data_IF_593452769395
#
_entry.id   IF_593452769395
#
_cell.length_a   1.000
_cell.length_b   1.000
_cell.length_c   1.000
_cell.angle_alpha   90.00
_cell.angle_beta   90.00
_cell.angle_gamma   90.00
#
_symmetry.space_group_name_H-M   'P 1'
#
loop_
_entity.id
_entity.type
_entity.pdbx_description
1 polymer ?
#
# COMPACT_ATOMS: atom_id res chain seq x y z
N UNK A 1 -9.87 -0.34 -6.90
CA UNK A 1 -9.09 0.06 -6.60
C UNK A 1 -9.61 1.14 -5.13
N UNK A 2 -8.76 1.26 -4.37
CA UNK A 2 -8.97 1.90 -3.23
C UNK A 2 -9.49 3.02 -3.49
N UNK A 3 -10.69 3.88 -2.38
CA UNK A 3 -10.95 5.21 -2.26
C UNK A 3 -10.82 5.95 -1.51
N UNK A 4 -10.30 7.31 -1.71
CA UNK A 4 -9.24 8.06 -0.18
C UNK A 4 -10.50 8.20 0.63
N UNK A 5 -11.74 8.45 0.53
CA UNK A 5 -12.60 7.89 1.65
C UNK A 5 -12.31 6.44 2.93
N UNK A 6 -12.45 5.51 2.03
CA UNK A 6 -11.97 4.14 3.02
C UNK A 6 -10.40 4.80 3.21
N UNK A 7 -9.55 5.31 3.09
CA UNK A 7 -8.41 5.57 3.68
C UNK A 7 -8.31 6.20 4.89
N UNK A 8 -9.32 7.64 4.41
CA UNK A 8 -9.76 8.24 5.29
C UNK A 8 -9.84 7.78 6.91
N UNK A 9 -11.26 7.13 6.40
CA UNK A 9 -12.26 6.08 7.40
C UNK A 9 -11.17 5.08 8.52
N UNK A 10 -9.97 4.54 7.74
CA UNK A 10 -9.39 3.84 8.15
C UNK A 10 -8.31 4.10 8.83
N UNK A 11 -7.85 5.59 8.81
CA UNK A 11 -6.59 5.84 9.15
C UNK A 11 -7.30 6.91 9.77
N UNK A 12 -8.17 7.27 10.48
CA UNK A 12 -8.90 8.28 11.57
C UNK A 12 -8.38 9.54 10.72
N UNK A 13 -8.68 10.00 10.13
CA UNK A 13 -8.57 11.33 9.44
C UNK A 13 -9.16 12.12 8.88
N UNK A 14 -9.69 12.92 9.53
CA UNK A 14 -10.62 14.14 9.74
C UNK A 14 -10.17 15.04 8.78
N UNK A 15 -11.61 15.72 8.10
CA UNK A 15 -11.03 17.22 7.41
C UNK A 15 -10.25 16.73 6.00
N UNK A 16 -10.41 17.96 5.16
CA UNK A 16 -9.89 18.05 3.99
C UNK A 16 -7.91 18.30 3.91
N UNK A 17 -7.95 18.62 4.91
CA UNK A 17 -6.43 19.06 5.27
C UNK A 17 -5.74 18.13 4.63
N UNK A 18 -5.82 16.72 5.14
CA UNK A 18 -4.72 15.58 4.74
C UNK A 18 -5.24 14.69 3.41
N UNK A 19 -5.87 15.63 2.64
CA UNK A 19 -6.30 14.29 1.36
C UNK A 19 -5.34 14.46 0.58
N UNK A 20 -4.17 15.56 0.25
CA UNK A 20 -3.05 15.85 -0.31
C UNK A 20 -1.93 14.52 0.19
N UNK A 21 -1.99 14.41 1.58
CA UNK A 21 -1.39 13.21 1.92
C UNK A 21 -1.75 11.94 1.97
N UNK A 22 -2.59 11.48 2.56
CA UNK A 22 -3.81 10.79 2.00
C UNK A 22 -3.40 10.11 0.56
N UNK A 23 -3.92 10.84 -0.56
CA UNK A 23 -3.36 10.37 -2.09
C UNK A 23 -1.99 9.74 -2.07
N UNK A 24 -1.31 10.81 -1.56
CA UNK A 24 0.24 10.91 -1.91
C UNK A 24 0.59 9.31 -1.37
N UNK A 25 0.30 8.97 -0.24
CA UNK A 25 1.10 8.21 0.41
C UNK A 25 0.19 6.66 -0.02
N UNK A 26 -1.01 6.84 -0.42
CA UNK A 26 -2.06 5.88 -1.61
C UNK A 26 -1.11 5.56 -2.44
N UNK A 27 -0.65 6.35 -3.31
CA UNK A 27 0.17 6.07 -4.67
C UNK A 27 1.19 5.48 -4.24
N UNK A 28 1.80 5.98 -3.16
CA UNK A 28 3.19 5.25 -3.10
C UNK A 28 2.93 3.75 -2.59
N UNK A 29 2.26 3.73 -1.25
CA UNK A 29 1.87 2.34 -1.30
C UNK A 29 1.22 1.36 -2.21
N UNK A 30 0.98 2.02 -3.28
CA UNK A 30 -0.10 1.12 -4.36
C UNK A 30 1.36 0.70 -5.44
N UNK A 31 2.10 1.57 -5.15
CA UNK A 31 3.53 1.48 -6.23
C UNK A 31 4.67 0.36 -5.23
N UNK A 32 4.98 0.92 -3.70
CA UNK A 32 5.39 -0.25 -3.61
C UNK A 32 4.71 -1.98 -3.69
N UNK A 33 3.37 -1.96 -3.24
CA UNK A 33 2.68 -3.43 -3.44
C UNK A 33 3.27 -3.83 -4.74
N UNK A 34 3.20 -3.26 -6.15
CA UNK A 34 3.11 -3.30 -7.14
C UNK A 34 4.42 -4.00 -7.79
N UNK A 35 5.23 -3.10 -6.68
CA UNK A 35 7.21 -3.74 -7.40
C UNK A 35 7.33 -4.93 -6.44
N UNK A 36 6.54 -5.22 -5.28
CA UNK A 36 6.64 -6.30 -4.36
C UNK A 36 6.30 -7.79 -5.44
N UNK A 37 4.80 -7.37 -6.28
CA UNK A 37 4.51 -8.20 -7.02
C UNK A 37 5.26 -8.08 -8.35
N UNK A 38 6.04 -7.48 -8.42
CA UNK A 38 6.85 -7.89 -9.83
C UNK A 38 6.30 -7.54 -11.09
N UNK A 39 5.08 -6.49 -11.09
CA UNK A 39 4.46 -5.93 -12.20
C UNK A 39 4.75 -4.85 -12.54
N UNK A 40 4.86 -4.35 -13.53
CA UNK A 40 5.24 -3.01 -15.21
C UNK A 40 4.56 -1.96 -14.19
N UNK A 41 3.61 -1.91 -13.64
CA UNK A 41 2.80 -0.60 -13.30
C UNK A 41 1.74 -0.65 -12.07
N UNK A 42 1.36 0.17 -11.76
CA UNK A 42 -0.33 0.17 -10.69
C UNK A 42 -0.49 -0.55 -11.08
N UNK A 43 -1.53 0.04 -12.73
CA UNK A 43 -2.53 -0.15 -13.15
C UNK A 43 -3.10 -2.21 -13.29
N UNK A 44 -1.71 -2.98 -13.19
CA UNK A 44 -1.47 -4.49 -13.40
C UNK A 44 -2.08 -4.73 -11.79
N UNK A 45 -2.31 -3.90 -10.61
CA UNK A 45 -2.71 -4.53 -9.49
C UNK A 45 -4.22 -4.69 -9.50
N UNK A 46 -4.48 -6.08 -9.61
CA UNK A 46 -5.73 -6.71 -9.72
C UNK A 46 -6.50 -6.10 -8.39
N UNK A 47 -8.35 -6.08 -7.92
CA UNK A 47 -8.22 -5.75 -6.76
C UNK A 47 -9.18 -6.49 -6.20
N UNK A 48 -8.24 -7.17 -5.58
CA UNK A 48 -7.92 -8.45 -4.21
C UNK A 48 -8.25 -7.74 -3.29
N UNK A 49 -8.67 -8.76 -1.84
CA UNK A 49 -8.74 -8.40 -0.70
C UNK A 49 -7.46 -8.16 -0.24
N UNK A 50 -6.64 -9.29 -0.09
CA UNK A 50 -5.37 -9.18 -0.28
C UNK A 50 -4.53 -8.22 -0.38
N UNK A 51 -4.40 -7.49 -1.67
CA UNK A 51 -3.64 -6.38 -2.52
C UNK A 51 -4.19 -5.47 -1.59
N UNK A 52 -5.74 -5.00 -0.83
CA UNK A 52 -6.58 -4.03 -0.49
C UNK A 52 -5.74 -3.95 0.40
N UNK A 53 -5.38 -5.26 1.64
CA UNK A 53 -4.96 -5.44 2.91
C UNK A 53 -3.32 -4.52 3.03
N UNK A 54 -2.76 -5.05 1.70
CA UNK A 54 -1.26 -4.87 1.96
C UNK A 54 -1.11 -3.21 1.66
N UNK A 55 -2.02 -2.86 0.70
CA UNK A 55 -1.61 -1.27 0.21
C UNK A 55 -1.69 -0.50 1.84
N UNK A 56 -2.64 -0.74 2.25
CA UNK A 56 -3.43 0.08 3.45
C UNK A 56 -2.93 -0.23 5.14
N UNK A 57 -1.70 -1.39 4.55
CA UNK A 57 -1.32 -1.58 5.75
C UNK A 57 0.45 -1.32 4.97
N UNK A 58 0.70 -0.73 4.22
CA UNK A 58 1.96 -0.11 3.74
C UNK A 58 1.45 1.35 3.79
N UNK A 59 0.67 1.72 3.93
CA UNK A 59 0.52 2.93 4.21
C UNK A 59 0.37 3.70 5.42
N UNK A 60 -0.54 2.82 6.27
CA UNK A 60 -0.21 2.93 7.82
C UNK A 60 0.93 2.98 8.09
N UNK A 61 1.81 2.04 7.69
CA UNK A 61 3.27 1.79 8.07
C UNK A 61 4.30 3.21 7.66
N UNK A 62 4.14 3.21 6.67
CA UNK A 62 4.67 4.80 5.57
C UNK A 62 4.38 5.95 7.09
N UNK A 63 3.17 6.11 7.56
CA UNK A 63 2.23 7.27 8.16
C UNK A 63 3.02 7.17 9.32
N UNK A 64 3.24 5.92 10.17
CA UNK A 64 3.89 5.67 11.43
C UNK A 64 5.25 5.95 11.87
N UNK A 65 5.86 5.74 10.71
CA UNK A 65 7.22 5.23 10.47
C UNK A 65 8.00 6.77 9.80
N UNK A 66 7.64 7.49 10.07
CA UNK A 66 7.65 8.73 9.30
C UNK A 66 9.56 9.14 8.96
N UNK A 67 10.24 8.50 10.38
CA UNK A 67 11.35 9.64 10.39
C UNK A 67 12.53 8.49 10.43
N UNK A 68 11.70 7.40 10.27
CA UNK A 68 12.54 5.98 10.69
C UNK A 68 12.43 5.00 10.71
N UNK A 69 11.94 4.81 9.17
CA UNK A 69 11.16 3.45 8.72
C UNK A 69 12.44 2.88 8.40
N UNK A 70 11.92 1.17 8.49
CA UNK A 70 12.78 -0.23 7.65
C UNK A 70 12.23 -0.42 6.85
N UNK A 71 12.44 0.19 5.37
CA UNK A 71 11.97 -0.50 4.21
C UNK A 71 12.25 -1.77 4.03
N UNK A 72 13.37 -2.60 4.50
CA UNK A 72 13.81 -4.15 4.31
C UNK A 72 12.60 -4.74 5.15
N UNK A 73 12.50 -4.11 6.60
CA UNK A 73 11.33 -5.13 7.05
C UNK A 73 9.90 -5.33 6.38
N UNK A 74 9.55 -4.00 5.73
CA UNK A 74 8.60 -3.37 5.12
C UNK A 74 8.65 -4.28 4.05
N UNK A 75 9.24 -4.50 2.96
CA UNK A 75 9.54 -5.32 2.16
C UNK A 75 9.25 -7.09 2.17
N UNK A 76 10.30 -7.60 3.71
CA UNK A 76 9.12 -8.79 3.87
C UNK A 76 7.94 -8.90 4.53
N UNK A 77 7.32 -8.25 5.00
CA UNK A 77 5.86 -7.64 5.15
C UNK A 77 5.32 -7.99 4.56
N UNK A 78 5.60 -6.96 3.87
CA UNK A 78 4.34 -7.56 2.17
C UNK A 78 4.72 -8.37 1.36
N UNK A 79 5.94 -8.99 1.13
CA UNK A 79 6.27 -10.19 0.40
C UNK A 79 5.47 -11.33 0.96
N UNK A 80 5.25 -11.79 2.56
CA UNK A 80 4.40 -12.30 2.84
C UNK A 80 3.28 -12.15 2.92
N UNK A 81 2.52 -10.90 2.78
CA UNK A 81 1.14 -10.39 2.66
C UNK A 81 0.91 -10.77 1.41
N UNK A 82 1.63 -10.61 -0.16
CA UNK A 82 1.32 -10.35 -0.71
C UNK A 82 1.97 -12.29 -2.22
N UNK A 83 2.01 -12.82 -1.28
CA UNK A 83 2.73 -14.04 -1.61
C UNK A 83 1.99 -14.89 -2.36
N UNK A 84 0.41 -15.22 -1.94
CA UNK A 84 -0.77 -15.43 -2.96
C UNK A 84 -0.90 -15.04 -4.17
N UNK A 85 -0.26 -13.59 -4.97
CA UNK A 85 -0.58 -12.57 -5.48
C UNK A 85 -0.12 -12.59 -6.64
N UNK A 86 1.53 -12.73 -6.06
CA UNK A 86 2.65 -13.09 -7.13
C UNK A 86 2.73 -14.18 -7.76
N UNK A 87 2.53 -13.26 -9.10
CA UNK A 87 2.74 -14.07 -10.66
C UNK A 87 4.36 -15.36 -10.55
N UNK A 88 4.33 -16.44 -10.43
CA UNK A 88 5.24 -17.32 -10.62
C UNK A 88 5.72 -16.93 -11.70
N UNK A 89 7.11 -16.88 -11.74
CA UNK A 89 8.20 -16.64 -13.13
C UNK A 89 8.37 -18.20 -13.24
N UNK A 90 7.68 -19.09 -14.89
CA UNK A 90 8.15 -19.90 -15.04
C UNK A 90 9.10 -19.82 -15.94
#
# INVERSE_FOLDING_TARGET
>A
MISLELVKEWMKLDGDEYDSMAQELLESASSICADVLRLNSVEELEPSPVNKIAILYCMAYLFEHREDADHNQLKINLRALLESERKAAF
#
